data_IF_835473124478
#
_entry.id   IF_835473124478
#
_cell.length_a   1.000
_cell.length_b   1.000
_cell.length_c   1.000
_cell.angle_alpha   90.00
_cell.angle_beta   90.00
_cell.angle_gamma   90.00
#
_symmetry.space_group_name_H-M   'P 1'
#
loop_
_entity.id
_entity.type
_entity.pdbx_description
1 polymer ?
#
# COMPACT_ATOMS: atom_id res chain seq x y z
N UNK A 1 -0.84 19.52 16.76
CA UNK A 1 -1.30 18.45 18.13
C UNK A 1 -0.01 18.17 18.63
N UNK A 2 -0.20 18.00 19.58
CA UNK A 2 0.73 17.44 20.35
C UNK A 2 1.40 15.98 20.49
N UNK A 3 2.69 15.94 19.93
CA UNK A 3 3.51 14.20 19.99
C UNK A 3 3.05 13.41 21.67
N UNK A 4 2.26 12.96 21.36
CA UNK A 4 2.09 11.88 22.45
C UNK A 4 3.37 11.54 23.19
N UNK A 5 3.42 10.67 24.28
CA UNK A 5 4.67 10.23 25.40
C UNK A 5 5.90 10.02 24.01
N UNK A 6 7.32 10.57 24.69
CA UNK A 6 8.54 9.65 24.25
C UNK A 6 9.01 9.08 24.96
N UNK A 7 9.41 7.94 24.43
CA UNK A 7 9.98 6.58 25.61
C UNK A 7 11.33 6.16 24.78
N UNK A 8 12.75 6.66 25.95
CA UNK A 8 13.75 6.13 25.45
C UNK A 8 14.14 4.83 26.21
N UNK A 9 14.15 4.20 25.04
CA UNK A 9 14.65 2.54 25.33
C UNK A 9 15.65 2.02 25.02
N UNK A 10 17.21 2.40 25.89
CA UNK A 10 18.39 1.41 25.79
C UNK A 10 17.99 0.30 25.12
N UNK A 11 18.93 -0.09 24.23
CA UNK A 11 19.53 -1.54 23.30
C UNK A 11 20.42 -1.83 23.08
N UNK A 12 21.24 -2.69 23.68
CA UNK A 12 22.76 -3.02 23.35
C UNK A 12 22.91 -4.02 22.28
N UNK A 13 22.29 -3.97 21.43
CA UNK A 13 22.21 -4.86 20.12
C UNK A 13 22.62 -3.15 19.02
N UNK A 14 21.69 -2.54 19.22
CA UNK A 14 21.55 -1.09 18.46
C UNK A 14 23.11 -0.47 18.29
N UNK A 15 23.09 -0.48 17.21
CA UNK A 15 24.44 0.45 16.35
C UNK A 15 24.40 2.13 16.32
N UNK A 16 23.48 2.62 16.67
CA UNK A 16 22.76 3.66 16.17
C UNK A 16 21.40 4.32 16.51
N UNK A 17 21.24 5.85 16.75
CA UNK A 17 20.08 6.11 17.54
C UNK A 17 19.14 5.72 15.95
N UNK A 18 17.67 5.64 16.94
CA UNK A 18 16.82 5.23 15.66
C UNK A 18 15.02 5.64 16.43
N UNK A 19 14.55 6.30 15.58
CA UNK A 19 13.50 6.87 16.15
C UNK A 19 12.04 6.32 15.79
N UNK A 20 11.23 6.08 15.77
CA UNK A 20 10.11 5.03 15.53
C UNK A 20 8.85 5.83 16.06
N UNK A 21 8.02 6.03 15.36
CA UNK A 21 6.39 6.15 15.33
C UNK A 21 5.83 5.19 15.75
N UNK A 22 5.19 4.67 16.74
CA UNK A 22 4.55 3.52 17.28
C UNK A 22 3.04 3.09 16.79
N UNK A 23 2.20 2.54 17.22
CA UNK A 23 0.89 2.92 16.04
C UNK A 23 -0.32 3.59 17.59
N UNK A 24 0.26 3.78 18.50
CA UNK A 24 -0.63 4.82 19.11
C UNK A 24 0.09 6.44 19.25
N UNK A 25 0.95 6.35 18.05
CA UNK A 25 1.24 7.58 17.85
C UNK A 25 2.35 8.69 19.11
N UNK A 26 2.82 7.52 19.54
CA UNK A 26 4.01 7.67 20.65
C UNK A 26 5.35 7.29 20.23
N UNK A 27 6.15 7.89 20.11
CA UNK A 27 7.88 8.15 19.84
C UNK A 27 8.68 7.35 20.80
N UNK A 28 9.31 6.14 19.96
CA UNK A 28 9.89 5.29 20.75
C UNK A 28 11.57 5.87 20.19
N UNK A 29 12.67 6.55 20.83
CA UNK A 29 13.92 6.55 20.76
C UNK A 29 14.99 5.31 20.97
N UNK A 30 15.35 4.51 20.21
CA UNK A 30 16.80 3.71 20.75
C UNK A 30 18.01 4.23 20.96
N UNK A 31 18.57 3.79 22.00
CA UNK A 31 19.45 4.44 22.50
C UNK A 31 20.21 3.06 22.37
N UNK A 32 21.73 3.40 21.49
CA UNK A 32 22.50 2.35 21.33
C UNK A 32 23.53 2.35 22.29
N UNK A 33 24.39 1.12 22.74
CA UNK A 33 25.63 0.61 23.72
C UNK A 33 25.36 1.72 24.80
N UNK A 34 26.16 2.67 23.95
CA UNK A 34 27.58 3.76 24.41
C UNK A 34 26.87 4.98 23.92
N UNK A 35 25.24 5.21 23.81
CA UNK A 35 24.67 6.07 23.25
C UNK A 35 23.86 6.72 25.12
N UNK A 36 23.81 7.68 25.35
CA UNK A 36 23.32 8.96 26.25
C UNK A 36 21.86 9.13 25.70
N UNK A 37 21.31 9.70 27.15
CA UNK A 37 20.02 9.75 27.31
C UNK A 37 19.84 11.30 26.34
N UNK A 38 20.88 12.30 26.67
CA UNK A 38 21.14 13.60 26.62
C UNK A 38 21.20 13.75 25.08
N UNK A 39 22.72 13.46 23.95
CA UNK A 39 22.21 12.72 22.81
C UNK A 39 20.91 12.13 22.03
N UNK A 40 20.36 11.39 22.77
CA UNK A 40 19.26 11.09 22.05
C UNK A 40 18.19 11.93 22.20
N UNK A 41 18.08 12.71 23.17
CA UNK A 41 17.34 14.01 23.33
C UNK A 41 17.66 15.19 22.11
N UNK A 42 18.73 15.04 21.76
CA UNK A 42 19.64 16.30 20.73
C UNK A 42 18.97 15.74 19.41
N UNK A 43 19.13 14.50 18.94
CA UNK A 43 18.96 13.51 17.91
C UNK A 43 17.43 13.67 17.55
N UNK A 44 16.52 13.37 18.66
CA UNK A 44 14.82 13.62 18.64
C UNK A 44 14.51 15.04 18.24
N UNK A 45 15.02 16.18 18.70
CA UNK A 45 15.05 17.48 18.69
C UNK A 45 15.34 17.93 16.90
N UNK A 46 16.64 17.35 16.38
CA UNK A 46 17.27 17.56 15.30
C UNK A 46 16.16 17.22 13.93
N UNK A 47 15.33 16.06 14.33
CA UNK A 47 14.66 15.40 13.55
C UNK A 47 12.99 15.81 13.85
N UNK A 48 12.37 16.48 14.64
CA UNK A 48 11.37 16.89 15.36
C UNK A 48 10.63 17.33 14.43
N UNK A 49 10.52 17.87 13.32
CA UNK A 49 9.85 18.56 12.42
C UNK A 49 9.67 17.67 11.03
N UNK A 50 10.77 16.71 11.00
CA UNK A 50 9.95 15.44 10.07
C UNK A 50 9.34 14.24 10.43
N UNK A 51 9.04 14.26 12.07
CA UNK A 51 8.62 13.55 12.63
C UNK A 51 6.85 14.33 12.92
N UNK A 52 6.61 15.51 12.61
CA UNK A 52 5.94 16.50 13.00
C UNK A 52 5.29 16.07 11.51
N UNK A 53 5.82 16.24 10.57
CA UNK A 53 5.12 15.82 9.11
C UNK A 53 4.64 14.82 8.84
N UNK A 54 5.32 13.68 9.52
CA UNK A 54 5.11 12.23 9.07
C UNK A 54 4.29 11.74 9.92
N UNK A 55 3.74 12.32 11.18
CA UNK A 55 2.56 11.86 11.99
C UNK A 55 1.56 12.59 11.31
N UNK A 56 1.80 13.92 10.56
CA UNK A 56 0.55 14.78 10.05
C UNK A 56 0.40 14.09 8.67
N UNK A 57 0.70 13.15 8.13
CA UNK A 57 0.72 12.38 7.02
C UNK A 57 0.02 10.81 7.22
N UNK A 58 0.62 10.56 8.53
CA UNK A 58 -0.23 9.46 9.33
C UNK A 58 -1.86 9.35 9.36
N UNK A 59 -1.85 10.98 10.01
CA UNK A 59 -3.03 11.32 10.62
C UNK A 59 -4.03 11.75 8.72
N UNK A 60 -3.60 11.88 7.84
CA UNK A 60 -4.28 11.86 6.62
C UNK A 60 -4.35 10.37 6.04
N UNK A 61 -3.91 9.23 6.57
CA UNK A 61 -4.22 8.22 6.50
C UNK A 61 -5.47 7.01 7.33
N UNK A 62 -6.47 8.18 7.86
CA UNK A 62 -7.52 7.43 8.64
C UNK A 62 -8.48 7.40 6.95
N UNK A 63 -9.34 6.27 7.49
CA UNK A 63 -10.78 6.11 6.67
C UNK A 63 -11.72 7.40 7.40
N UNK A 64 -12.60 8.00 7.03
CA UNK A 64 -13.54 8.90 7.73
C UNK A 64 -14.80 8.56 7.14
N UNK A 65 -15.52 9.10 8.89
CA UNK A 65 -17.15 8.58 8.44
C UNK A 65 -17.91 9.57 7.10
N UNK A 66 -19.05 9.57 6.77
CA UNK A 66 -19.32 9.79 5.46
C UNK A 66 -18.82 9.87 4.24
N UNK A 67 -17.62 9.83 4.11
CA UNK A 67 -16.44 10.11 2.70
C UNK A 67 -16.73 8.63 1.62
N UNK A 68 -16.53 9.03 0.79
CA UNK A 68 -16.39 7.64 -0.36
C UNK A 68 -15.29 7.88 -0.79
N UNK A 69 -14.71 6.45 -0.75
CA UNK A 69 -13.54 5.90 -1.42
C UNK A 69 -13.91 5.58 -2.86
N UNK A 70 -13.69 5.90 -3.44
CA UNK A 70 -14.26 5.40 -5.10
C UNK A 70 -12.64 4.04 -5.32
N UNK A 71 -13.20 3.09 -5.86
CA UNK A 71 -12.28 1.93 -6.39
C UNK A 71 -13.03 1.65 -7.72
N UNK A 72 -11.97 0.73 -8.45
CA UNK A 72 -12.59 0.71 -9.93
C UNK A 72 -13.90 -0.07 -10.36
N UNK A 73 -13.83 -0.75 -9.40
CA UNK A 73 -15.04 -1.45 -9.78
C UNK A 73 -16.03 -1.08 -8.32
N UNK A 74 -15.79 -0.54 -6.92
CA UNK A 74 -16.60 -0.41 -6.02
C UNK A 74 -16.39 0.54 -5.59
N UNK A 75 -17.74 1.37 -4.79
CA UNK A 75 -17.50 2.80 -4.37
C UNK A 75 -17.59 2.45 -2.87
N UNK A 76 -16.93 2.60 -2.13
CA UNK A 76 -16.81 2.23 -1.11
C UNK A 76 -17.01 3.56 0.24
N UNK A 77 -18.01 3.28 0.89
CA UNK A 77 -18.61 4.24 1.77
C UNK A 77 -18.91 4.05 3.60
N UNK A 78 -18.19 4.53 4.44
CA UNK A 78 -18.40 4.43 5.78
C UNK A 78 -19.24 5.13 6.51
N UNK A 79 -20.16 4.48 7.02
CA UNK A 79 -21.12 5.32 7.58
C UNK A 79 -21.20 5.18 9.21
N UNK A 80 -21.44 6.20 9.87
CA UNK A 80 -21.71 5.74 11.41
C UNK A 80 -23.58 5.71 11.35
N UNK A 81 -23.69 4.63 12.45
CA UNK A 81 -24.80 3.80 12.44
C UNK A 81 -25.39 3.25 13.78
N UNK A 82 -26.95 3.46 14.38
CA UNK A 82 -27.08 3.17 15.30
C UNK A 82 -27.19 1.14 15.60
N UNK A 83 -27.14 1.23 14.72
CA UNK A 83 -26.55 -0.58 14.56
C UNK A 83 -25.49 -1.06 16.13
N UNK A 84 -25.72 -1.87 16.62
CA UNK A 84 -25.01 -2.37 18.19
C UNK A 84 -23.83 -2.98 17.96
N UNK A 85 -23.51 -3.40 16.47
CA UNK A 85 -22.43 -4.09 15.77
C UNK A 85 -21.88 -3.68 14.41
N UNK A 86 -20.37 -3.87 14.71
CA UNK A 86 -20.10 -3.57 12.80
C UNK A 86 -21.12 -4.42 11.63
N UNK A 87 -21.01 -3.52 10.74
CA UNK A 87 -21.46 -4.28 10.05
C UNK A 87 -21.15 -4.02 8.37
N UNK A 88 -20.96 -5.09 7.00
CA UNK A 88 -20.95 -4.43 5.63
C UNK A 88 -21.82 -4.89 5.06
N UNK A 89 -22.27 -3.64 4.46
CA UNK A 89 -23.50 -4.45 2.86
C UNK A 89 -22.82 -4.04 1.66
N UNK A 90 -22.69 -5.32 0.73
CA UNK A 90 -22.50 -5.35 -0.36
C UNK A 90 -23.32 -5.29 -1.29
N UNK A 91 -23.89 -3.80 -1.68
CA UNK A 91 -25.58 -3.76 -2.81
C UNK A 91 -24.00 -3.69 -4.36
N UNK A 92 -24.54 -4.04 -5.52
CA UNK A 92 -24.05 -3.79 -6.96
C UNK A 92 -22.62 -3.32 -6.44
N UNK A 93 -22.49 -2.14 -6.90
CA UNK A 93 -21.25 -1.52 -7.35
C UNK A 93 -20.85 -0.84 -5.59
N UNK A 94 -21.56 -0.98 -4.44
CA UNK A 94 -21.26 -0.43 -3.58
C UNK A 94 -20.95 -1.58 -2.03
N UNK A 95 -19.93 -0.67 -1.79
CA UNK A 95 -19.30 -1.74 -0.40
C UNK A 95 -19.71 -0.24 0.95
N UNK A 96 -21.03 -0.38 1.50
CA UNK A 96 -21.28 0.04 3.18
C UNK A 96 -20.88 -0.08 4.19
N UNK A 97 -19.51 0.19 4.81
CA UNK A 97 -19.23 -0.24 5.63
C UNK A 97 -19.68 0.71 7.32
N UNK A 98 -20.31 -0.13 8.21
CA UNK A 98 -21.77 0.50 9.00
C UNK A 98 -20.70 0.42 10.45
N UNK A 99 -20.12 1.54 11.14
CA UNK A 99 -19.78 1.46 12.36
C UNK A 99 -20.48 2.01 13.47
N UNK A 100 -21.17 1.18 14.46
CA UNK A 100 -21.75 2.10 15.27
C UNK A 100 -21.48 3.10 15.90
N UNK A 101 -22.17 4.59 16.38
CA UNK A 101 -22.27 5.54 17.37
C UNK A 101 -21.39 5.38 18.45
N UNK A 102 -21.22 4.52 19.21
CA UNK A 102 -20.61 4.30 19.94
C UNK A 102 -19.16 3.84 20.26
N UNK A 103 -18.36 3.55 19.12
CA UNK A 103 -17.28 2.90 18.37
C UNK A 103 -16.52 4.66 17.81
N UNK A 104 -15.46 4.76 18.13
CA UNK A 104 -14.88 6.01 17.88
C UNK A 104 -13.37 5.08 16.69
N UNK A 105 -14.25 5.99 15.78
CA UNK A 105 -13.95 5.89 13.97
C UNK A 105 -12.35 5.38 13.65
N UNK A 106 -11.44 6.55 14.78
CA UNK A 106 -10.13 6.86 14.91
C UNK A 106 -9.69 5.58 15.81
N UNK A 107 -10.23 4.37 16.75
CA UNK A 107 -9.58 3.58 17.72
C UNK A 107 -9.08 2.95 16.09
N UNK A 108 -7.48 2.12 16.54
CA UNK A 108 -7.04 1.27 16.14
C UNK A 108 -7.66 0.16 15.46
N UNK A 109 -8.77 -0.44 16.57
CA UNK A 109 -9.87 -1.65 16.27
C UNK A 109 -10.27 -1.22 14.89
N UNK A 110 -10.73 -0.08 14.91
CA UNK A 110 -12.23 0.35 14.10
C UNK A 110 -11.35 -0.02 12.65
N UNK A 111 -10.01 1.00 12.48
CA UNK A 111 -9.26 1.34 11.42
C UNK A 111 -8.74 -0.17 10.65
N UNK A 112 -8.29 -1.27 11.63
CA UNK A 112 -7.98 -2.13 11.23
C UNK A 112 -9.21 -3.01 10.39
N UNK A 113 -10.07 -3.03 11.22
CA UNK A 113 -11.45 -3.63 10.55
C UNK A 113 -12.06 -2.82 8.79
N UNK A 114 -11.73 -1.62 9.10
CA UNK A 114 -12.01 -0.87 7.46
C UNK A 114 -10.93 -0.94 7.01
N UNK A 115 -9.76 -1.32 6.98
CA UNK A 115 -8.85 -1.77 6.58
C UNK A 115 -8.67 -3.29 5.52
N UNK A 116 -8.85 -4.36 6.52
CA UNK A 116 -9.90 -5.73 6.49
C UNK A 116 -10.66 -5.47 5.06
N UNK A 117 -11.66 -4.90 5.77
CA UNK A 117 -13.18 -4.79 4.68
C UNK A 117 -12.28 -4.69 2.90
N UNK A 118 -11.45 -3.25 3.26
CA UNK A 118 -11.40 -2.53 1.79
C UNK A 118 -10.14 -3.77 0.89
N UNK A 119 -9.12 -4.36 1.66
CA UNK A 119 -8.42 -5.61 1.39
C UNK A 119 -9.31 -6.87 0.78
N UNK A 120 -10.33 -7.16 0.96
CA UNK A 120 -11.04 -8.07 0.62
C UNK A 120 -11.96 -7.17 -1.05
N UNK A 121 -11.99 -6.11 -0.65
CA UNK A 121 -12.61 -5.66 -1.93
C UNK A 121 -11.19 -5.69 -3.15
N UNK A 122 -10.56 -5.11 -2.33
CA UNK A 122 -9.24 -5.01 -3.68
C UNK A 122 -9.03 -6.16 -3.84
N UNK A 123 -8.88 -7.31 -3.16
CA UNK A 123 -8.67 -8.78 -3.59
C UNK A 123 -9.39 -9.26 -4.77
N UNK A 124 -10.82 -9.47 -4.53
CA UNK A 124 -12.29 -9.25 -5.02
C UNK A 124 -11.77 -8.63 -6.02
N UNK A 125 -11.18 -7.54 -6.74
CA UNK A 125 -11.47 -6.84 -7.87
C UNK A 125 -10.13 -7.22 -8.61
N UNK A 126 -8.94 -7.22 -7.67
CA UNK A 126 -7.76 -7.83 -8.68
C UNK A 126 -7.88 -9.28 -9.00
N UNK A 127 -8.59 -10.82 -8.60
CA UNK A 127 -9.20 -11.63 -9.28
C UNK A 127 -9.81 -11.72 -10.68
N UNK A 128 -10.50 -10.56 -10.39
CA UNK A 128 -11.59 -10.44 -11.68
C UNK A 128 -10.75 -9.85 -13.03
N UNK A 129 -9.53 -8.32 -12.72
CA UNK A 129 -9.06 -7.67 -13.37
C UNK A 129 -8.01 -8.33 -13.61
N UNK A 130 -7.09 -8.75 -13.06
CA UNK A 130 -5.53 -8.94 -12.69
C UNK A 130 -5.42 -9.99 -14.14
N UNK A 131 -6.17 -11.13 -13.80
CA UNK A 131 -5.88 -12.29 -15.07
C UNK A 131 -6.39 -11.84 -16.34
N UNK A 132 -7.31 -11.32 -16.76
CA UNK A 132 -7.82 -10.87 -17.75
C UNK A 132 -6.89 -10.32 -18.58
N UNK A 133 -5.90 -8.89 -17.87
CA UNK A 133 -5.15 -8.51 -18.56
C UNK A 133 -3.44 -8.90 -18.99
N UNK A 134 -3.97 -9.91 -18.00
CA UNK A 134 -2.11 -10.95 -18.27
C UNK A 134 -2.57 -11.61 -19.37
N UNK A 135 -3.80 -11.93 -19.75
CA UNK A 135 -4.22 -13.15 -20.89
C UNK A 135 -4.21 -11.94 -22.19
N UNK A 136 -4.48 -10.83 -22.20
CA UNK A 136 -4.82 -10.27 -22.80
C UNK A 136 -3.49 -9.51 -23.37
N UNK A 137 -2.92 -8.84 -22.70
CA UNK A 137 -0.82 -8.66 -23.00
C UNK A 137 -0.30 -9.60 -23.78
N UNK A 138 -0.23 -11.15 -22.90
CA UNK A 138 0.23 -12.29 -23.27
C UNK A 138 -0.03 -12.75 -24.43
N UNK A 139 -1.47 -12.47 -24.85
CA UNK A 139 -1.56 -12.98 -26.11
C UNK A 139 -1.10 -11.63 -27.24
N UNK A 140 -1.33 -10.39 -26.96
CA UNK A 140 -0.99 -9.62 -28.23
C UNK A 140 0.41 -9.53 -28.32
N UNK A 141 1.45 -9.86 -27.15
CA UNK A 141 2.91 -9.52 -27.23
C UNK A 141 3.52 -10.83 -27.38
N UNK A 142 2.85 -12.40 -27.00
CA UNK A 142 3.20 -13.45 -27.60
C UNK A 142 4.24 -13.98 -26.63
N UNK A 143 3.67 -13.16 -25.21
CA UNK A 143 4.75 -13.81 -24.23
C UNK A 143 4.04 -14.86 -23.05
N UNK A 144 4.72 -15.90 -22.54
CA UNK A 144 4.66 -16.84 -22.00
C UNK A 144 4.62 -16.89 -20.59
N UNK A 145 2.98 -17.24 -19.86
CA UNK A 145 2.98 -17.56 -18.51
C UNK A 145 2.73 -18.50 -18.03
N UNK A 146 3.21 -19.25 -16.68
CA UNK A 146 2.52 -20.39 -16.16
C UNK A 146 1.49 -20.41 -15.35
N UNK A 147 1.26 -19.53 -14.47
CA UNK A 147 0.28 -19.00 -13.58
C UNK A 147 -0.19 -17.70 -13.34
N UNK A 148 -0.83 -17.42 -12.34
CA UNK A 148 -1.11 -16.16 -11.84
C UNK A 148 -1.93 -16.16 -10.48
N UNK A 149 -1.38 -16.14 -9.56
CA UNK A 149 -1.22 -15.33 -8.05
C UNK A 149 -1.79 -14.13 -7.67
N UNK A 150 -2.52 -13.94 -6.99
CA UNK A 150 -2.82 -12.96 -6.26
C UNK A 150 -2.54 -13.11 -5.22
N UNK A 151 -2.23 -11.88 -4.51
CA UNK A 151 -1.27 -12.03 -2.76
C UNK A 151 -1.45 -10.73 -2.27
N UNK A 152 -1.10 -10.64 -0.67
CA UNK A 152 -1.08 -9.02 -0.25
C UNK A 152 0.28 -8.76 0.16
N UNK A 153 0.90 -8.93 -0.64
CA UNK A 153 1.82 -8.27 -0.59
C UNK A 153 2.31 -6.60 -0.48
N UNK A 154 3.07 -6.64 0.59
CA UNK A 154 3.39 -4.75 0.63
C UNK A 154 4.50 -4.58 0.69
N UNK A 155 5.18 -5.29 0.05
CA UNK A 155 6.32 -4.41 -0.47
C UNK A 155 7.43 -4.67 -1.59
N UNK A 156 6.51 -5.58 -2.74
CA UNK A 156 7.03 -5.08 -4.03
C UNK A 156 4.94 -5.38 -4.64
N UNK A 157 4.80 -4.69 -6.12
CA UNK A 157 4.08 -4.84 -6.69
C UNK A 157 3.03 -6.31 -7.91
N UNK A 158 4.44 -7.08 -8.00
CA UNK A 158 4.71 -7.76 -8.34
C UNK A 158 5.98 -8.91 -8.66
N UNK A 159 5.71 -9.96 -9.16
CA UNK A 159 6.88 -10.87 -9.22
C UNK A 159 6.82 -11.80 -10.16
N UNK A 160 7.37 -12.69 -11.23
CA UNK A 160 7.65 -13.61 -12.10
C UNK A 160 8.73 -14.63 -11.56
N UNK A 161 8.42 -15.99 -10.99
CA UNK A 161 9.10 -17.21 -10.98
C UNK A 161 10.07 -17.26 -11.87
N UNK A 162 10.79 -18.75 -11.82
CA UNK A 162 11.86 -19.15 -12.67
C UNK A 162 10.94 -20.08 -13.83
N UNK A 163 9.74 -20.19 -13.13
CA UNK A 163 8.80 -21.25 -13.81
C UNK A 163 7.48 -20.48 -14.80
N UNK A 164 8.05 -19.18 -14.51
CA UNK A 164 7.12 -18.26 -15.16
C UNK A 164 5.53 -18.29 -14.31
N UNK A 165 5.63 -18.34 -13.22
CA UNK A 165 4.27 -18.19 -12.66
C UNK A 165 4.47 -16.19 -11.81
N UNK A 166 3.16 -15.88 -12.59
CA UNK A 166 3.45 -14.38 -12.00
C UNK A 166 2.75 -14.15 -10.48
N UNK A 167 3.23 -13.37 -9.90
CA UNK A 167 2.41 -12.86 -8.59
C UNK A 167 2.17 -11.50 -8.81
N UNK A 168 1.03 -10.92 -8.19
CA UNK A 168 0.51 -9.65 -8.09
C UNK A 168 -0.13 -9.41 -6.85
N UNK A 169 0.31 -8.40 -6.42
CA UNK A 169 -0.31 -7.91 -5.46
C UNK A 169 -1.40 -7.21 -5.45
N UNK A 170 -2.52 -7.45 -4.62
CA UNK A 170 -4.27 -7.24 -4.55
C UNK A 170 -3.76 -5.28 -4.52
N UNK A 171 -2.86 -4.82 -3.77
CA UNK A 171 -2.83 -3.42 -3.78
C UNK A 171 -2.50 -2.69 -5.54
N UNK A 172 -2.40 -3.07 -5.98
CA UNK A 172 -2.19 -2.87 -7.57
C UNK A 172 -3.78 -1.76 -7.83
N UNK A 173 -4.90 -2.25 -7.35
CA UNK A 173 -5.78 -2.21 -7.95
C UNK A 173 -6.35 -0.66 -7.21
N UNK A 174 -5.38 -0.05 -6.22
CA UNK A 174 -5.24 1.45 -6.05
C UNK A 174 -4.86 2.46 -6.89
N UNK A 175 -4.21 1.73 -7.89
CA UNK A 175 -3.14 2.25 -8.88
C UNK A 175 -3.74 2.54 -10.44
N UNK A 176 -3.81 3.84 -10.67
CA UNK A 176 -4.40 4.55 -12.35
C UNK A 176 -4.20 3.27 -13.57
N UNK A 177 -5.31 3.06 -13.99
CA UNK A 177 -5.10 1.76 -14.83
C UNK A 177 -3.47 1.48 -15.62
N UNK A 178 -3.43 2.43 -16.37
CA UNK A 178 -1.95 2.95 -16.80
C UNK A 178 -0.72 2.52 -15.97
N UNK A 179 -0.61 2.63 -15.06
CA UNK A 179 0.70 1.78 -13.85
C UNK A 179 0.30 0.26 -13.65
N UNK A 180 -1.43 -0.01 -13.33
CA UNK A 180 -1.51 -1.91 -13.14
C UNK A 180 -0.91 -1.99 -14.49
N UNK A 181 -1.41 -1.49 -15.84
CA UNK A 181 -1.03 -2.08 -17.29
C UNK A 181 0.84 -2.26 -17.14
N UNK A 182 1.24 -1.18 -16.82
CA UNK A 182 2.67 -1.26 -16.54
C UNK A 182 3.20 -2.11 -15.75
N UNK A 183 2.98 -2.21 -14.89
CA UNK A 183 3.21 -3.67 -13.77
C UNK A 183 3.40 -5.00 -14.23
N UNK A 184 2.26 -5.41 -14.85
CA UNK A 184 1.62 -6.84 -15.91
C UNK A 184 2.68 -6.53 -16.65
N UNK A 185 3.03 -5.73 -17.67
CA UNK A 185 4.24 -5.72 -18.59
C UNK A 185 5.48 -5.90 -18.05
N UNK A 186 5.74 -5.68 -17.14
CA UNK A 186 6.71 -6.02 -16.17
C UNK A 186 7.22 -7.22 -15.75
N UNK A 187 6.73 -7.43 -15.56
CA UNK A 187 6.10 -9.13 -14.62
C UNK A 187 6.11 -9.95 -15.88
N UNK A 188 5.43 -9.73 -17.07
CA UNK A 188 5.62 -10.55 -18.06
C UNK A 188 7.09 -10.29 -19.03
N UNK A 189 7.22 -9.47 -19.32
CA UNK A 189 8.59 -9.04 -19.51
C UNK A 189 9.97 -10.26 -18.79
N UNK A 190 9.60 -10.46 -17.40
CA UNK A 190 10.40 -11.19 -16.59
C UNK A 190 10.45 -12.84 -17.37
N UNK A 191 9.30 -13.07 -18.11
CA UNK A 191 8.82 -14.31 -19.17
C UNK A 191 10.22 -14.26 -19.71
N UNK A 192 10.58 -13.58 -20.18
CA UNK A 192 11.20 -13.41 -21.04
C UNK A 192 12.98 -13.33 -20.80
N UNK A 193 13.07 -12.62 -20.14
CA UNK A 193 14.28 -11.87 -19.34
C UNK A 193 14.33 -12.01 -18.06
N UNK A 194 14.87 -12.45 -17.20
CA UNK A 194 14.91 -13.15 -15.42
C UNK A 194 15.52 -12.32 -14.99
N UNK A 195 16.56 -11.29 -15.32
CA UNK A 195 17.13 -10.28 -14.77
C UNK A 195 17.14 -8.59 -15.33
N UNK A 196 16.80 -7.97 -14.31
CA UNK A 196 16.89 -5.90 -15.17
C UNK A 196 18.16 -5.84 -16.11
N UNK A 197 18.32 -6.84 -16.95
CA UNK A 197 19.69 -6.27 -18.26
C UNK A 197 18.91 -4.95 -19.10
N UNK A 198 19.88 -4.45 -19.89
CA UNK A 198 19.47 -3.62 -21.02
C UNK A 198 18.50 -4.73 -22.05
N UNK A 199 18.42 -5.69 -21.89
CA UNK A 199 17.02 -6.73 -23.21
C UNK A 199 16.02 -6.73 -22.23
N UNK A 200 16.03 -6.31 -21.00
CA UNK A 200 14.62 -6.41 -20.16
C UNK A 200 14.24 -4.87 -20.51
N UNK A 201 14.77 -3.86 -20.20
CA UNK A 201 14.49 -2.73 -20.61
C UNK A 201 13.90 -2.38 -21.91
N UNK A 202 14.88 -2.77 -22.58
CA UNK A 202 14.69 -2.77 -23.70
C UNK A 202 12.91 -3.51 -24.32
N UNK A 203 12.92 -4.29 -24.44
CA UNK A 203 11.56 -5.26 -24.73
C UNK A 203 10.58 -4.14 -23.25
N UNK A 204 10.08 -3.91 -22.21
CA UNK A 204 9.67 -3.41 -21.46
C UNK A 204 9.40 -2.23 -22.21
N UNK A 205 9.86 -1.68 -22.34
CA UNK A 205 10.24 0.12 -23.53
C UNK A 205 8.99 -0.28 -24.80
N UNK A 206 9.29 -1.18 -25.23
CA UNK A 206 8.60 -1.52 -26.39
C UNK A 206 7.23 -2.00 -26.14
N UNK A 207 7.39 -2.73 -24.74
CA UNK A 207 5.74 -2.89 -24.42
C UNK A 207 4.75 -1.81 -24.19
N UNK A 208 5.82 -1.02 -23.40
CA UNK A 208 5.07 0.36 -22.89
C UNK A 208 5.28 1.48 -23.60
N UNK A 209 5.09 0.81 -25.03
CA UNK A 209 5.13 2.43 -25.76
C UNK A 209 6.00 3.01 -25.38
N UNK A 210 7.01 2.90 -25.13
CA UNK A 210 8.65 4.48 -25.13
C UNK A 210 7.93 4.71 -23.99
N UNK A 211 7.11 4.18 -23.31
CA UNK A 211 6.65 5.09 -21.86
C UNK A 211 7.63 4.63 -20.56
N UNK A 212 8.30 3.27 -20.30
CA UNK A 212 8.64 2.79 -19.40
C UNK A 212 9.38 3.86 -18.25
N UNK A 213 10.37 4.84 -18.63
CA UNK A 213 10.62 5.85 -17.86
C UNK A 213 9.74 6.09 -16.81
N UNK A 214 8.99 7.05 -17.45
CA UNK A 214 8.14 7.88 -17.29
C UNK A 214 6.98 7.15 -16.14
N UNK A 215 6.50 6.16 -16.54
CA UNK A 215 5.51 4.87 -15.83
C UNK A 215 6.16 4.39 -14.37
N UNK A 216 7.27 3.97 -14.91
CA UNK A 216 8.32 3.78 -13.28
C UNK A 216 8.80 5.16 -12.65
N UNK A 217 8.50 6.22 -12.94
CA UNK A 217 9.37 7.46 -11.92
C UNK A 217 7.50 8.28 -11.26
N UNK A 218 6.48 7.79 -12.53
CA UNK A 218 5.34 7.73 -11.69
C UNK A 218 4.94 6.55 -10.64
N UNK A 219 5.04 5.51 -10.85
CA UNK A 219 5.32 3.93 -10.00
C UNK A 219 5.57 4.58 -8.77
N UNK A 220 6.60 5.49 -8.51
CA UNK A 220 7.50 5.09 -7.51
C UNK A 220 6.72 6.01 -6.29
N UNK A 221 5.98 6.93 -6.83
CA UNK A 221 5.03 7.87 -5.61
C UNK A 221 3.88 7.18 -5.36
N UNK A 222 3.73 5.72 -4.98
CA UNK A 222 2.68 4.84 -4.69
C UNK A 222 3.59 4.00 -3.80
N UNK A 223 3.33 3.27 -3.24
CA UNK A 223 3.09 1.79 -2.11
C UNK A 223 2.28 0.76 -2.24
N UNK A 224 2.76 -0.58 -1.91
CA UNK A 224 1.47 -1.84 -2.30
C UNK A 224 1.21 -1.49 -0.81
N UNK A 225 0.20 -0.60 -0.28
CA UNK A 225 -0.07 -0.67 0.97
C UNK A 225 -1.64 -0.20 1.23
N UNK A 226 -3.01 -0.05 1.91
CA UNK A 226 -3.77 0.75 1.82
C UNK A 226 -3.66 2.35 2.20
N UNK A 227 -3.69 3.20 1.33
CA UNK A 227 -3.92 4.60 1.79
C UNK A 227 -5.43 5.37 1.03
N UNK A 228 -5.77 6.14 2.35
CA UNK A 228 -6.87 6.46 2.25
C UNK A 228 -6.79 7.50 0.87
N UNK A 229 -5.72 8.33 0.56
CA UNK A 229 -5.65 8.97 -0.12
C UNK A 229 -5.30 8.74 -1.73
N UNK A 230 -5.01 7.34 -1.87
CA UNK A 230 -4.80 6.97 -3.33
C UNK A 230 -6.29 6.11 -4.04
N UNK A 231 -7.04 6.59 -3.03
CA UNK A 231 -8.87 6.41 -3.35
C UNK A 231 -9.12 7.86 -3.93
N UNK A 232 -8.25 8.82 -3.65
CA UNK A 232 -9.00 10.51 -4.24
C UNK A 232 -8.09 10.35 -5.48
N UNK A 233 -7.15 9.38 -5.96
CA UNK A 233 -6.56 10.27 -7.39
C UNK A 233 -6.87 9.25 -8.14
N UNK A 234 -7.75 7.79 -8.12
CA UNK A 234 -8.35 7.21 -9.45
C UNK A 234 -9.70 8.37 -9.83
#
# INVERSE_FOLDING_TARGET
>A
MELKDVFFVKNNRAKKYIIRILADQSIRVTIPKYGTQKEAQKFLNKHIDQLHNQVEENTKLFFEINHVYPSKYFNIRILSTNLRELNVDSIKQNVIIKIPKTKDIRSKEIQEYIHYIIEQVLRNEAKRYIPKKVVEFASKYKLKFSDIKINSAKTRWGSCSSINSLNFSLYLMQLPYELIDYVILHELSHSVHKNHSSRFYDLLNQLSNGKHKILNQRLSHFSPRIKAEYFQKL
#
